data_IF_858791988727
#
_entry.id   IF_858791988727
#
_cell.length_a   1.000
_cell.length_b   1.000
_cell.length_c   1.000
_cell.angle_alpha   90.00
_cell.angle_beta   90.00
_cell.angle_gamma   90.00
#
_symmetry.space_group_name_H-M   'P 1'
#
loop_
_entity.id
_entity.type
_entity.pdbx_description
1 polymer ?
#
# COMPACT_ATOMS: atom_id res chain seq x y z
N UNK A 1 12.82 39.50 62.49
CA UNK A 1 11.47 39.24 61.96
C UNK A 1 10.84 40.20 60.60
N UNK A 2 11.45 41.67 60.86
CA UNK A 2 10.67 42.46 60.34
C UNK A 2 11.54 42.18 58.71
N UNK A 3 12.17 42.02 58.51
CA UNK A 3 13.39 41.73 57.15
C UNK A 3 12.74 40.36 56.04
N UNK A 4 11.97 39.26 57.28
CA UNK A 4 11.35 38.13 56.42
C UNK A 4 10.23 38.77 56.01
N UNK A 5 9.83 39.32 56.43
CA UNK A 5 7.85 39.75 56.40
C UNK A 5 8.05 41.12 55.28
N UNK A 6 9.18 41.63 54.90
CA UNK A 6 9.35 42.34 54.08
C UNK A 6 9.86 41.49 52.68
N UNK A 7 10.57 40.72 52.69
CA UNK A 7 10.88 39.95 51.81
C UNK A 7 9.81 38.72 51.24
N UNK A 8 8.89 38.46 52.01
CA UNK A 8 7.93 37.68 51.72
C UNK A 8 7.08 39.19 50.89
N UNK A 9 6.84 40.36 51.31
CA UNK A 9 5.73 41.22 50.51
C UNK A 9 6.51 41.32 49.14
N UNK A 10 7.57 41.46 48.48
CA UNK A 10 8.87 41.42 47.63
C UNK A 10 8.19 40.25 46.81
N UNK A 11 8.21 39.39 47.22
CA UNK A 11 8.01 38.29 46.64
C UNK A 11 6.42 37.56 46.39
N UNK A 12 5.64 38.27 47.02
CA UNK A 12 4.28 38.22 46.62
C UNK A 12 4.06 39.12 45.44
N UNK A 13 4.60 40.29 45.86
CA UNK A 13 4.48 41.51 44.71
C UNK A 13 5.21 41.44 42.93
N UNK A 14 6.28 40.33 43.28
CA UNK A 14 6.46 39.74 41.98
C UNK A 14 5.79 38.63 41.52
N UNK A 15 4.96 38.03 43.06
CA UNK A 15 4.27 36.65 42.35
C UNK A 15 3.20 37.16 41.39
N UNK A 16 2.52 38.19 42.14
CA UNK A 16 1.25 38.89 41.37
C UNK A 16 1.41 39.48 40.09
N UNK A 17 2.43 39.76 39.70
CA UNK A 17 2.92 40.19 38.58
C UNK A 17 2.88 39.32 37.50
N UNK A 18 3.64 38.14 37.53
CA UNK A 18 3.54 36.72 36.66
C UNK A 18 2.47 35.97 36.40
N UNK A 19 1.29 36.72 36.96
CA UNK A 19 -0.01 36.50 36.74
C UNK A 19 -0.78 37.07 35.71
N UNK A 20 0.10 38.33 35.70
CA UNK A 20 -0.62 39.23 34.27
C UNK A 20 0.10 39.21 33.36
N UNK A 21 0.84 38.32 33.07
CA UNK A 21 1.36 38.41 31.87
C UNK A 21 1.17 37.13 30.85
N UNK A 22 0.13 36.49 31.00
CA UNK A 22 -0.76 35.84 30.10
C UNK A 22 -1.59 36.46 29.55
N UNK A 23 -1.55 37.29 28.24
CA UNK A 23 -2.29 37.66 27.30
C UNK A 23 -2.63 36.42 26.21
N UNK A 24 -3.82 35.94 26.27
CA UNK A 24 -3.61 34.77 25.79
C UNK A 24 -3.71 35.44 24.36
N UNK A 25 -2.82 35.36 23.44
CA UNK A 25 -2.86 35.55 21.94
C UNK A 25 -3.89 34.91 21.18
N UNK A 26 -4.76 35.83 20.81
CA UNK A 26 -6.72 35.22 20.69
C UNK A 26 -6.13 35.12 18.80
N UNK A 27 -7.03 34.04 18.02
CA UNK A 27 -6.40 34.09 16.73
C UNK A 27 -7.75 34.86 16.33
N UNK A 28 -7.38 35.89 16.23
CA UNK A 28 -8.43 36.94 15.48
C UNK A 28 -7.71 38.12 14.23
N UNK A 29 -8.26 37.97 13.12
CA UNK A 29 -7.95 38.88 12.04
C UNK A 29 -7.23 40.40 12.66
N UNK A 30 -5.90 40.53 11.81
CA UNK A 30 -5.32 41.65 12.24
C UNK A 30 -5.96 43.05 11.67
N UNK A 31 -6.58 42.60 11.10
CA UNK A 31 -7.65 43.78 9.85
C UNK A 31 -8.73 43.34 10.36
N UNK A 32 -9.62 45.18 10.77
CA UNK A 32 -10.87 44.69 11.42
C UNK A 32 -11.63 45.86 10.55
N UNK A 33 -11.96 45.07 9.00
CA UNK A 33 -13.16 45.64 7.97
C UNK A 33 -13.93 44.74 8.11
N UNK A 34 -15.21 45.41 8.11
CA UNK A 34 -16.76 44.70 8.58
C UNK A 34 -17.41 44.85 7.14
N UNK A 35 -16.69 45.32 6.12
CA UNK A 35 -17.44 45.36 4.95
C UNK A 35 -17.06 44.18 3.94
N UNK A 36 -18.05 43.18 4.02
CA UNK A 36 -18.25 42.30 2.80
C UNK A 36 -17.31 42.56 1.44
N UNK A 37 -16.36 41.14 0.97
CA UNK A 37 -16.04 41.48 -0.09
C UNK A 37 -17.00 41.31 -1.27
N UNK A 38 -16.69 41.62 -2.79
CA UNK A 38 -17.81 40.57 -3.57
C UNK A 38 -18.08 39.77 -3.58
N UNK A 39 -19.14 39.05 -4.53
CA UNK A 39 -19.24 37.69 -4.97
C UNK A 39 -18.34 37.36 -6.12
N UNK A 40 -18.18 35.83 -5.73
CA UNK A 40 -17.52 35.42 -7.15
C UNK A 40 -18.38 35.37 -8.30
N UNK A 41 -17.65 35.37 -9.46
CA UNK A 41 -18.66 35.35 -10.51
C UNK A 41 -18.33 34.17 -12.21
N UNK A 42 -18.92 34.19 -12.55
CA UNK A 42 -18.78 33.26 -13.88
C UNK A 42 -18.28 32.01 -13.47
N UNK A 43 -19.25 30.77 -12.50
CA UNK A 43 -18.78 29.70 -12.33
C UNK A 43 -18.97 28.80 -13.03
N UNK A 44 -17.49 27.96 -13.62
CA UNK A 44 -17.77 27.15 -14.30
C UNK A 44 -17.24 25.80 -13.81
N UNK A 45 -18.53 24.83 -14.09
CA UNK A 45 -18.16 23.50 -13.41
C UNK A 45 -18.13 22.35 -14.28
N UNK A 46 -16.59 21.80 -13.90
CA UNK A 46 -16.27 20.34 -14.77
C UNK A 46 -16.63 19.31 -13.30
N UNK A 47 -17.28 18.75 -14.48
CA UNK A 47 -18.03 17.31 -13.33
C UNK A 47 -17.16 16.50 -13.33
N UNK A 48 -16.15 15.38 -12.16
CA UNK A 48 -15.37 14.67 -12.57
C UNK A 48 -15.66 13.18 -11.68
N UNK A 49 -15.31 11.78 -11.63
CA UNK A 49 -15.58 11.03 -10.99
C UNK A 49 -15.20 11.04 -9.32
N UNK A 50 -16.34 10.73 -8.85
CA UNK A 50 -16.21 11.26 -7.44
C UNK A 50 -16.47 13.05 -7.27
N UNK A 51 -16.10 13.86 -7.81
CA UNK A 51 -15.81 15.15 -7.32
C UNK A 51 -16.29 16.15 -8.69
N UNK A 52 -15.77 17.40 -8.03
CA UNK A 52 -16.00 18.70 -9.22
C UNK A 52 -15.76 19.42 -9.32
N UNK A 53 -15.15 19.83 -10.01
CA UNK A 53 -14.19 21.27 -10.25
C UNK A 53 -14.49 22.30 -10.65
N UNK A 54 -14.86 23.44 -9.91
CA UNK A 54 -15.42 24.71 -10.01
C UNK A 54 -14.54 25.85 -10.32
N UNK A 55 -14.42 26.59 -11.32
CA UNK A 55 -13.59 27.44 -11.84
C UNK A 55 -14.37 28.56 -11.41
N UNK A 56 -13.53 30.20 -11.46
CA UNK A 56 -14.85 31.19 -10.77
C UNK A 56 -14.19 32.54 -10.94
N UNK A 57 -14.51 33.63 -11.28
CA UNK A 57 -14.03 35.04 -11.22
C UNK A 57 -14.02 35.62 -9.87
N UNK A 58 -12.72 35.62 -9.10
CA UNK A 58 -12.41 36.84 -7.95
C UNK A 58 -13.29 37.77 -7.80
N UNK A 59 -13.32 38.40 -6.84
CA UNK A 59 -14.03 39.51 -7.14
C UNK A 59 -12.93 40.47 -6.64
N UNK A 60 -12.67 41.88 -7.60
CA UNK A 60 -10.87 42.82 -7.30
C UNK A 60 -11.35 43.38 -5.28
N UNK A 61 -11.69 42.94 -4.76
CA UNK A 61 -11.30 43.51 -3.44
C UNK A 61 -9.60 43.23 -3.23
N UNK A 62 -9.37 44.31 -2.45
CA UNK A 62 -7.78 44.26 -2.28
C UNK A 62 -7.52 43.62 -0.84
N UNK A 63 -8.64 43.36 -0.23
CA UNK A 63 -8.28 42.78 1.60
C UNK A 63 -8.87 41.31 1.15
N UNK A 64 -9.36 40.81 -0.31
CA UNK A 64 -9.31 39.53 -0.23
C UNK A 64 -8.62 38.47 -0.02
N UNK A 65 -9.36 37.27 0.90
CA UNK A 65 -7.72 36.58 1.28
C UNK A 65 -8.55 34.80 0.71
N UNK A 66 -9.51 34.84 0.76
CA UNK A 66 -10.08 33.13 0.18
C UNK A 66 -11.55 33.08 -0.47
N UNK A 67 -11.55 32.04 -1.19
CA UNK A 67 -13.05 31.66 -1.41
C UNK A 67 -13.19 30.21 -0.86
N UNK A 68 -14.51 29.96 -0.22
CA UNK A 68 -14.69 28.87 0.52
C UNK A 68 -16.06 28.38 -0.37
N UNK A 69 -15.77 26.49 -0.50
CA UNK A 69 -16.95 26.06 -0.86
C UNK A 69 -17.43 25.32 0.12
N UNK A 70 -19.06 25.39 0.49
CA UNK A 70 -19.34 24.83 1.57
C UNK A 70 -20.49 23.55 0.40
N UNK A 71 -20.34 22.78 0.90
CA UNK A 71 -21.48 21.21 0.56
C UNK A 71 -21.88 20.24 1.75
N UNK A 72 -22.69 19.61 1.30
CA UNK A 72 -23.05 17.79 2.22
C UNK A 72 -22.73 16.91 1.10
N UNK A 73 -22.37 15.92 2.17
CA UNK A 73 -22.23 14.97 1.74
C UNK A 73 -23.42 13.72 1.56
N UNK A 74 -23.29 13.15 1.16
CA UNK A 74 -24.73 11.77 1.05
C UNK A 74 -24.92 11.26 2.24
N UNK A 75 -23.86 11.16 2.54
CA UNK A 75 -23.71 11.09 4.73
C UNK A 75 -24.30 11.88 5.55
N UNK A 76 -24.40 13.15 4.81
CA UNK A 76 -25.00 14.25 6.09
C UNK A 76 -23.84 15.30 6.33
N UNK A 77 -22.87 14.57 6.56
CA UNK A 77 -21.91 15.49 6.67
C UNK A 77 -21.67 16.59 5.89
N UNK A 78 -21.22 18.09 6.22
CA UNK A 78 -21.28 19.13 5.97
C UNK A 78 -19.56 19.36 5.83
N UNK A 79 -19.02 19.58 4.51
CA UNK A 79 -17.76 19.84 3.95
C UNK A 79 -17.32 21.31 3.59
N UNK A 80 -16.12 21.68 4.20
CA UNK A 80 -15.55 23.17 3.32
C UNK A 80 -14.14 22.71 2.64
N UNK A 81 -13.85 23.33 1.83
CA UNK A 81 -12.82 23.83 0.97
C UNK A 81 -12.64 25.18 0.68
N UNK A 82 -11.78 25.38 0.79
CA UNK A 82 -10.95 26.80 0.79
C UNK A 82 -9.32 26.90 -0.12
N UNK A 83 -9.95 27.84 -1.21
CA UNK A 83 -9.00 28.32 -2.04
C UNK A 83 -8.35 30.25 -2.12
N UNK A 84 -7.29 29.83 -1.52
CA UNK A 84 -6.38 31.05 -1.54
C UNK A 84 -6.86 32.20 -2.55
N UNK A 85 -6.91 33.59 -2.66
CA UNK A 85 -7.00 34.54 -3.77
C UNK A 85 -5.97 34.43 -4.78
N UNK A 86 -4.76 33.85 -4.53
CA UNK A 86 -3.85 33.58 -6.13
C UNK A 86 -4.75 32.34 -6.42
N UNK A 87 -5.64 31.64 -6.50
CA UNK A 87 -6.54 30.90 -7.10
C UNK A 87 -7.71 30.81 -7.49
N UNK A 88 -7.95 30.55 -8.62
CA UNK A 88 -9.40 30.78 -9.45
C UNK A 88 -10.25 29.55 -9.19
N UNK A 89 -9.78 27.97 -8.41
CA UNK A 89 -10.39 27.16 -8.92
C UNK A 89 -10.34 26.17 -7.15
N UNK A 90 -11.57 25.82 -7.43
CA UNK A 90 -11.23 24.51 -6.39
C UNK A 90 -11.90 23.42 -6.52
N UNK A 91 -11.48 22.06 -6.32
CA UNK A 91 -12.32 20.86 -5.97
C UNK A 91 -13.42 20.45 -4.94
N UNK A 92 -14.43 20.38 -5.27
CA UNK A 92 -15.39 19.70 -4.05
C UNK A 92 -15.18 18.20 -4.63
N UNK A 93 -15.52 17.35 -3.56
CA UNK A 93 -14.75 15.56 -3.54
C UNK A 93 -15.70 14.64 -2.56
N UNK A 94 -16.13 13.88 -2.99
CA UNK A 94 -16.73 12.58 -2.33
C UNK A 94 -17.81 12.29 -2.54
N UNK A 95 -18.31 12.67 -3.46
CA UNK A 95 -19.31 12.32 -4.20
C UNK A 95 -19.80 10.93 -4.67
N UNK A 96 -20.62 10.10 -3.91
CA UNK A 96 -20.61 8.56 -4.97
C UNK A 96 -21.19 8.40 -5.97
N UNK A 97 -22.38 9.17 -6.42
CA UNK A 97 -23.07 8.96 -7.42
C UNK A 97 -23.42 10.07 -8.38
N UNK A 98 -23.85 9.55 -9.13
CA UNK A 98 -24.09 11.48 -10.40
C UNK A 98 -25.78 11.45 -9.32
N UNK A 99 -25.65 12.37 -8.48
CA UNK A 99 -26.85 12.86 -8.10
C UNK A 99 -26.33 14.62 -7.61
N UNK A 100 -27.38 15.08 -8.35
CA UNK A 100 -27.36 16.69 -8.17
C UNK A 100 -27.40 17.10 -7.23
N UNK A 101 -25.83 17.68 -6.86
CA UNK A 101 -25.66 18.59 -5.34
C UNK A 101 -25.60 20.12 -5.55
N UNK A 102 -25.89 20.90 -4.05
CA UNK A 102 -25.87 22.00 -4.17
C UNK A 102 -24.29 22.30 -3.35
N UNK A 103 -23.65 23.27 -4.12
CA UNK A 103 -22.89 24.09 -3.96
C UNK A 103 -22.59 25.07 -3.13
N UNK A 104 -22.23 25.97 -2.20
CA UNK A 104 -22.18 27.77 -1.89
C UNK A 104 -21.08 27.92 -1.93
N UNK A 105 -20.73 28.67 -2.80
CA UNK A 105 -19.03 29.54 -3.07
C UNK A 105 -19.68 31.26 -1.65
N UNK A 106 -18.66 31.10 -1.20
CA UNK A 106 -18.42 32.52 -0.39
C UNK A 106 -17.07 33.12 -0.65
N UNK A 107 -16.57 34.16 -0.77
CA UNK A 107 -15.21 35.03 -0.98
C UNK A 107 -15.33 35.43 0.70
N UNK A 108 -13.57 35.49 0.91
CA UNK A 108 -13.77 35.64 2.42
C UNK A 108 -12.69 37.11 2.56
N UNK A 109 -12.49 38.21 2.88
CA UNK A 109 -11.93 38.98 3.54
C UNK A 109 -10.70 38.74 4.48
N UNK A 110 -9.46 39.28 4.54
CA UNK A 110 -8.84 39.26 5.54
C UNK A 110 -9.42 39.31 7.25
N UNK A 111 -10.64 40.41 7.25
CA UNK A 111 -11.05 40.07 8.21
C UNK A 111 -12.02 39.14 8.14
N UNK A 112 -12.23 37.84 7.96
CA UNK A 112 -13.05 37.00 8.04
C UNK A 112 -14.52 37.47 7.73
N UNK A 113 -14.99 38.41 7.26
CA UNK A 113 -15.70 38.57 6.92
C UNK A 113 -16.35 38.19 5.36
N UNK A 114 -17.37 37.10 5.33
CA UNK A 114 -17.68 36.31 4.61
C UNK A 114 -18.36 36.96 3.37
N UNK A 115 -18.75 37.15 1.77
CA UNK A 115 -19.73 37.62 0.77
C UNK A 115 -21.24 36.68 1.05
N UNK A 116 -22.17 37.24 0.69
CA UNK A 116 -23.13 36.66 0.05
C UNK A 116 -23.21 35.42 -1.07
N UNK A 117 -24.01 34.15 -0.54
CA UNK A 117 -23.33 33.21 -1.32
C UNK A 117 -23.81 32.86 -2.56
N UNK A 118 -22.89 32.12 -3.69
CA UNK A 118 -23.27 31.61 -5.00
C UNK A 118 -23.70 30.63 -5.19
N UNK A 119 -24.91 30.04 -4.77
CA UNK A 119 -25.12 28.66 -5.06
C UNK A 119 -24.75 28.28 -6.50
N UNK A 120 -23.97 27.01 -6.67
CA UNK A 120 -24.17 25.82 -8.03
C UNK A 120 -24.48 24.68 -7.61
N UNK A 121 -25.04 24.55 -8.71
CA UNK A 121 -25.14 22.76 -8.53
C UNK A 121 -24.32 22.17 -9.58
N UNK A 122 -23.81 21.14 -9.08
CA UNK A 122 -22.73 20.15 -9.71
C UNK A 122 -23.71 18.60 -9.94
N UNK A 123 -23.33 18.06 -10.70
CA UNK A 123 -23.68 16.56 -11.50
C UNK A 123 -22.24 15.71 -11.22
N UNK A 124 -21.44 15.51 -10.24
CA UNK A 124 -20.56 14.77 -10.33
C UNK A 124 -20.65 13.23 -11.19
N UNK A 125 -19.63 12.74 -11.55
CA UNK A 125 -19.55 11.43 -12.35
C UNK A 125 -19.61 10.21 -11.27
N UNK A 126 -20.12 9.26 -11.97
CA UNK A 126 -19.83 8.07 -10.75
C UNK A 126 -18.50 7.85 -9.88
N UNK A 127 -19.33 7.43 -8.68
CA UNK A 127 -17.28 7.32 -8.03
C UNK A 127 -16.55 6.58 -8.83
N UNK A 128 -15.32 6.37 -8.72
CA UNK A 128 -14.52 5.03 -9.10
C UNK A 128 -14.68 4.10 -8.16
N UNK A 129 -15.17 3.75 -6.64
CA UNK A 129 -15.31 2.56 -6.04
C UNK A 129 -16.47 1.51 -6.84
N UNK A 130 -17.20 2.43 -7.87
CA UNK A 130 -18.39 1.18 -8.45
C UNK A 130 -17.23 0.68 -9.61
N UNK A 131 -16.65 1.28 -10.67
CA UNK A 131 -15.64 0.95 -11.23
C UNK A 131 -14.77 -0.76 -10.44
N UNK A 132 -14.62 -0.24 -9.72
CA UNK A 132 -14.03 -1.12 -8.96
C UNK A 132 -14.54 -2.38 -7.64
N UNK A 133 -15.45 -2.46 -7.56
CA UNK A 133 -16.66 -2.94 -7.76
C UNK A 133 -17.20 -4.37 -8.46
N UNK A 134 -17.64 -3.16 -9.36
CA UNK A 134 -17.98 -4.26 -10.57
C UNK A 134 -16.92 -5.10 -11.62
N UNK A 135 -15.32 -4.99 -10.70
CA UNK A 135 -14.65 -5.59 -11.64
C UNK A 135 -14.07 -6.61 -10.16
N UNK A 136 -14.54 -6.83 -9.24
CA UNK A 136 -14.23 -7.49 -8.08
C UNK A 136 -14.08 -8.85 -8.12
N UNK A 137 -13.59 -9.64 -8.05
CA UNK A 137 -13.93 -11.20 -7.76
C UNK A 137 -13.44 -11.61 -6.25
N UNK A 138 -13.73 -12.78 -5.58
CA UNK A 138 -13.44 -13.28 -4.42
C UNK A 138 -13.54 -15.21 -5.14
N UNK A 139 -11.87 -14.98 -5.20
CA UNK A 139 -12.19 -16.47 -5.07
C UNK A 139 -11.32 -17.05 -4.50
N UNK A 140 -11.14 -18.52 -4.65
CA UNK A 140 -10.56 -19.68 -3.46
C UNK A 140 -9.28 -19.80 -3.52
N UNK A 141 -8.49 -19.58 -2.59
CA UNK A 141 -6.89 -19.58 -2.84
C UNK A 141 -6.31 -20.00 -1.50
N UNK A 142 -4.96 -20.64 -1.64
CA UNK A 142 -4.24 -21.21 -0.57
C UNK A 142 -4.24 -20.83 0.36
N UNK A 143 -4.57 -21.50 1.68
CA UNK A 143 -4.69 -20.66 3.04
C UNK A 143 -5.90 -19.59 3.18
N UNK A 144 -6.90 -19.21 2.36
CA UNK A 144 -7.97 -18.17 2.40
C UNK A 144 -8.75 -17.76 1.10
N UNK A 145 -8.89 -16.44 0.49
CA UNK A 145 -9.79 -15.86 -0.22
C UNK A 145 -8.67 -15.17 -0.54
N UNK A 146 -8.77 -14.90 -2.50
CA UNK A 146 -7.97 -14.04 -3.03
C UNK A 146 -9.13 -13.32 -3.50
N UNK A 147 -8.70 -12.02 -3.25
CA UNK A 147 -9.45 -10.65 -3.56
C UNK A 147 -8.42 -10.24 -5.08
N UNK A 148 -9.31 -9.82 -6.09
CA UNK A 148 -9.07 -8.95 -7.55
C UNK A 148 -9.63 -7.85 -7.81
N UNK A 149 -9.55 -7.01 -8.47
CA UNK A 149 -10.18 -5.85 -8.52
C UNK A 149 -9.23 -4.97 -9.86
N UNK A 150 -9.81 -4.05 -10.57
CA UNK A 150 -9.36 -3.03 -11.64
C UNK A 150 -9.50 -1.48 -10.65
N UNK A 151 -8.62 -0.60 -10.40
CA UNK A 151 -8.79 0.79 -9.69
C UNK A 151 -7.59 1.44 -10.82
N UNK A 152 -8.30 1.94 -12.10
CA UNK A 152 -7.09 2.45 -13.23
C UNK A 152 -7.17 3.74 -12.93
N UNK A 153 -7.99 4.45 -12.12
CA UNK A 153 -7.57 5.80 -11.28
C UNK A 153 -6.79 6.12 -10.46
N UNK A 154 -6.50 4.64 -9.56
CA UNK A 154 -5.44 4.71 -8.41
C UNK A 154 -6.40 5.76 -7.46
N UNK A 155 -7.49 5.55 -7.71
CA UNK A 155 -7.91 6.24 -5.95
C UNK A 155 -7.54 5.15 -4.40
N UNK A 156 -7.50 6.39 -3.35
CA UNK A 156 -7.67 5.78 -2.13
C UNK A 156 -9.10 4.98 -1.83
N UNK A 157 -8.64 3.67 -1.51
CA UNK A 157 -9.77 2.98 -1.51
C UNK A 157 -9.46 1.84 -0.42
N UNK A 158 -10.66 1.08 0.12
CA UNK A 158 -10.57 -0.31 1.32
C UNK A 158 -11.47 -0.94 0.17
N UNK A 159 -10.97 -2.39 0.11
CA UNK A 159 -11.65 -3.32 0.04
C UNK A 159 -12.22 -4.19 1.50
N UNK A 160 -13.42 -4.34 1.68
CA UNK A 160 -13.77 -4.43 3.31
C UNK A 160 -14.26 -5.99 3.17
N UNK A 161 -13.36 -6.73 3.56
CA UNK A 161 -13.79 -8.30 3.43
C UNK A 161 -14.32 -8.47 4.79
N UNK A 162 -15.49 -9.18 5.02
CA UNK A 162 -16.42 -9.72 5.83
C UNK A 162 -16.88 -11.54 5.99
N UNK A 163 -16.89 -11.62 7.49
CA UNK A 163 -17.81 -13.03 7.89
C UNK A 163 -18.35 -12.91 8.91
N UNK A 164 -19.90 -13.74 9.02
CA UNK A 164 -20.56 -13.57 9.95
C UNK A 164 -19.91 -14.24 11.05
N UNK A 165 -20.18 -13.39 12.19
CA UNK A 165 -19.72 -13.36 14.00
C UNK A 165 -20.57 -14.82 14.48
N UNK A 166 -20.42 -15.09 15.65
CA UNK A 166 -21.90 -16.27 16.03
C UNK A 166 -22.91 -15.66 16.14
N UNK A 167 -23.25 -14.39 16.08
CA UNK A 167 -24.82 -13.80 16.20
C UNK A 167 -25.38 -14.31 14.49
N UNK A 168 -24.12 -14.00 13.71
CA UNK A 168 -24.88 -14.32 12.00
C UNK A 168 -24.52 -12.59 11.76
N UNK A 169 -23.82 -11.72 12.22
CA UNK A 169 -23.78 -10.53 12.04
C UNK A 169 -22.64 -10.50 11.01
N UNK A 170 -22.85 -9.45 9.89
CA UNK A 170 -21.30 -9.45 9.25
C UNK A 170 -20.20 -8.31 9.87
N UNK A 171 -18.79 -8.93 10.02
CA UNK A 171 -17.95 -8.17 10.81
C UNK A 171 -16.78 -7.92 10.12
N UNK A 172 -16.19 -7.01 10.02
CA UNK A 172 -14.99 -6.55 9.10
C UNK A 172 -13.94 -7.67 9.55
N UNK A 173 -13.63 -8.40 8.35
CA UNK A 173 -11.91 -8.98 9.18
C UNK A 173 -10.84 -7.60 9.05
N UNK A 174 -10.11 -8.31 9.93
CA UNK A 174 -9.00 -7.11 10.11
C UNK A 174 -7.64 -6.61 9.19
N UNK A 175 -7.63 -7.94 8.18
CA UNK A 175 -6.80 -8.10 7.07
C UNK A 175 -7.42 -7.51 5.69
N UNK A 176 -8.58 -6.72 5.94
CA UNK A 176 -8.95 -6.08 4.73
C UNK A 176 -7.99 -4.89 3.67
N UNK A 177 -8.47 -4.41 2.50
CA UNK A 177 -7.46 -4.32 1.71
C UNK A 177 -7.44 -3.06 1.85
N UNK A 178 -6.55 -2.16 1.66
CA UNK A 178 -6.44 -0.56 2.12
C UNK A 178 -5.66 -0.39 0.88
N UNK A 179 -5.63 0.43 -0.48
CA UNK A 179 -5.10 0.45 -1.41
C UNK A 179 -5.52 1.68 -2.37
N UNK A 180 -4.12 2.17 -3.46
CA UNK A 180 -4.56 2.81 -4.72
C UNK A 180 -3.84 2.22 -5.39
N UNK A 181 -3.37 0.94 -5.53
CA UNK A 181 -2.49 0.53 -6.75
C UNK A 181 -4.11 0.47 -7.95
N UNK A 182 -3.40 0.57 -9.37
CA UNK A 182 -4.25 0.17 -10.75
C UNK A 182 -4.53 -0.72 -10.55
N UNK A 183 -4.05 -1.88 -10.47
CA UNK A 183 -4.41 -3.73 -10.28
C UNK A 183 -4.46 -4.02 -8.62
N UNK A 184 -5.67 -4.76 -8.46
CA UNK A 184 -5.65 -5.39 -6.84
C UNK A 184 -5.62 -6.71 -6.97
N UNK A 185 -5.19 -7.49 -6.30
CA UNK A 185 -4.56 -9.24 -6.46
C UNK A 185 -3.89 -9.34 -4.91
N UNK A 186 -5.09 -9.43 -4.25
CA UNK A 186 -4.59 -9.85 -2.53
C UNK A 186 -4.94 -11.15 -1.87
N UNK A 187 -4.09 -12.07 -1.10
CA UNK A 187 -4.94 -13.22 -0.86
C UNK A 187 -4.92 -12.96 0.79
N UNK A 188 -5.81 -13.25 1.53
CA UNK A 188 -6.48 -12.95 2.56
C UNK A 188 -6.28 -14.21 3.29
N UNK A 189 -5.42 -14.61 3.91
CA UNK A 189 -5.48 -15.61 4.85
C UNK A 189 -5.71 -16.02 6.08
N UNK A 190 -5.68 -17.35 6.45
CA UNK A 190 -5.76 -17.59 8.29
C UNK A 190 -7.44 -18.15 8.21
N UNK A 191 -8.03 -18.60 7.08
CA UNK A 191 -9.16 -19.21 7.38
C UNK A 191 -9.24 -20.77 7.25
N UNK A 192 -9.90 -21.30 7.92
CA UNK A 192 -9.82 -22.80 8.17
C UNK A 192 -10.54 -23.25 6.50
N UNK A 193 -9.99 -24.74 6.26
CA UNK A 193 -10.21 -25.35 5.08
C UNK A 193 -12.18 -26.31 5.16
N UNK A 194 -13.22 -24.79 5.40
CA UNK A 194 -14.13 -25.20 5.07
C UNK A 194 -14.95 -24.51 3.94
N UNK A 195 -16.18 -24.51 3.55
CA UNK A 195 -16.83 -23.28 2.86
C UNK A 195 -17.00 -21.71 3.81
N UNK A 196 -16.59 -21.21 3.82
CA UNK A 196 -16.99 -19.82 3.78
C UNK A 196 -17.72 -18.86 3.16
N UNK A 197 -18.75 -18.54 3.51
CA UNK A 197 -19.53 -16.89 2.96
C UNK A 197 -18.76 -16.03 3.65
N UNK A 198 -18.30 -14.96 2.72
CA UNK A 198 -17.92 -13.94 2.82
C UNK A 198 -18.90 -12.73 1.81
N UNK A 199 -18.96 -11.79 2.59
CA UNK A 199 -19.67 -10.25 1.93
C UNK A 199 -18.35 -9.29 1.81
N UNK A 200 -17.99 -8.96 0.62
CA UNK A 200 -17.13 -7.95 0.46
C UNK A 200 -17.34 -6.80 -0.16
N UNK A 201 -16.93 -5.33 0.30
CA UNK A 201 -17.73 -4.40 -0.45
C UNK A 201 -16.40 -2.97 -0.86
N UNK A 202 -16.66 -2.28 -1.80
CA UNK A 202 -15.42 -1.12 -1.49
C UNK A 202 -15.98 -0.12 -0.92
N UNK A 203 -15.12 0.75 -0.34
CA UNK A 203 -15.48 1.71 0.85
C UNK A 203 -14.08 2.92 -0.15
N UNK A 204 -14.87 4.40 -0.21
CA UNK A 204 -13.51 5.36 -0.27
C UNK A 204 -13.51 6.08 1.24
N UNK A 205 -12.60 6.97 1.52
CA UNK A 205 -12.01 7.91 2.46
C UNK A 205 -12.87 8.98 2.79
N UNK A 206 -14.44 8.88 2.49
CA UNK A 206 -15.51 9.58 2.74
C UNK A 206 -16.70 8.93 3.27
N UNK A 207 -16.64 6.85 2.84
CA UNK A 207 -16.99 6.28 4.10
C UNK A 207 -18.35 5.73 3.03
N UNK A 208 -18.51 6.47 1.74
CA UNK A 208 -19.38 5.84 0.39
C UNK A 208 -18.65 4.85 0.41
N UNK A 209 -19.87 3.74 0.62
CA UNK A 209 -20.03 2.07 0.27
C UNK A 209 -20.53 1.76 -1.13
N UNK A 210 -19.84 0.33 -1.65
CA UNK A 210 -21.09 0.11 -2.24
C UNK A 210 -21.93 -1.10 -1.84
N UNK A 211 -22.63 -1.63 -2.66
CA UNK A 211 -23.36 -2.66 -2.46
C UNK A 211 -22.40 -3.68 -2.65
N UNK A 212 -22.74 -5.29 -2.07
CA UNK A 212 -21.92 -6.18 -1.31
C UNK A 212 -21.48 -7.04 -2.33
N UNK A 213 -20.81 -7.59 -2.25
CA UNK A 213 -20.24 -9.20 -2.96
C UNK A 213 -20.47 -10.46 -2.06
N UNK A 214 -21.31 -11.42 -2.89
CA UNK A 214 -20.96 -12.47 -1.48
C UNK A 214 -20.77 -13.46 -2.57
N UNK A 215 -20.05 -14.05 -1.53
CA UNK A 215 -19.14 -15.40 -2.29
C UNK A 215 -18.76 -16.46 -0.77
N UNK A 216 -19.32 -17.45 -1.99
CA UNK A 216 -19.25 -18.88 -0.70
C UNK A 216 -17.75 -19.16 -1.38
N UNK A 217 -16.70 -19.22 -0.49
CA UNK A 217 -14.69 -19.68 -1.12
C UNK A 217 -14.79 -21.24 0.01
N UNK A 218 -14.36 -21.81 -0.51
CA UNK A 218 -13.45 -23.30 0.32
C UNK A 218 -11.99 -22.63 -0.16
N UNK A 219 -11.03 -22.78 0.76
CA UNK A 219 -9.79 -22.27 0.48
C UNK A 219 -9.27 -23.53 -0.23
N UNK A 220 -7.91 -23.20 -0.20
CA UNK A 220 -7.02 -24.73 -0.54
C UNK A 220 -6.52 -24.98 0.89
N UNK A 221 -5.88 -26.36 1.15
CA UNK A 221 -4.78 -26.73 2.20
C UNK A 221 -3.63 -25.83 1.58
N UNK A 222 -2.86 -25.20 2.47
CA UNK A 222 -1.43 -24.36 2.30
C UNK A 222 -0.81 -25.05 3.56
N UNK A 223 0.68 -26.13 3.27
CA UNK A 223 1.13 -25.77 4.19
C UNK A 223 2.77 -25.35 4.19
N UNK A 224 3.98 -25.84 4.38
CA UNK A 224 5.45 -25.08 4.04
C UNK A 224 5.75 -26.38 4.07
N UNK A 225 6.93 -26.27 2.68
CA UNK A 225 6.99 -27.80 2.43
C UNK A 225 8.53 -27.92 3.38
N UNK A 226 8.70 -29.34 4.21
CA UNK A 226 9.56 -29.15 4.86
C UNK A 226 11.10 -29.19 4.14
N UNK A 227 11.69 -27.87 4.47
CA UNK A 227 13.05 -27.68 4.63
C UNK A 227 14.20 -28.73 4.55
N UNK A 228 14.08 -29.92 5.63
CA UNK A 228 14.87 -30.89 5.50
C UNK A 228 14.92 -31.79 4.17
N UNK A 229 14.05 -31.47 3.31
CA UNK A 229 13.84 -32.48 2.01
C UNK A 229 14.55 -31.43 0.92
N UNK A 230 14.96 -30.30 1.21
CA UNK A 230 14.90 -29.10 -0.10
C UNK A 230 16.78 -29.88 -0.28
N UNK A 231 17.17 -29.47 -1.31
CA UNK A 231 18.35 -29.81 -2.20
C UNK A 231 18.79 -28.96 -3.09
N UNK A 232 20.07 -28.76 -3.30
CA UNK A 232 20.42 -28.11 -4.61
C UNK A 232 20.58 -29.31 -5.37
N UNK A 233 20.23 -28.88 -7.18
CA UNK A 233 19.49 -30.12 -7.93
C UNK A 233 20.73 -28.94 -8.87
N UNK A 234 21.67 -28.77 -9.05
CA UNK A 234 22.52 -28.01 -9.88
C UNK A 234 22.46 -28.46 -11.18
N UNK A 235 21.92 -27.89 -12.43
CA UNK A 235 21.60 -28.14 -13.63
C UNK A 235 22.79 -27.42 -15.00
N UNK A 236 23.15 -28.20 -15.56
CA UNK A 236 23.88 -27.20 -16.53
C UNK A 236 23.07 -25.64 -17.18
N UNK A 237 24.30 -24.85 -16.81
CA UNK A 237 23.52 -23.39 -17.31
C UNK A 237 23.13 -22.58 -15.70
N UNK A 238 22.85 -23.54 -14.84
CA UNK A 238 22.60 -22.79 -13.46
C UNK A 238 24.04 -21.67 -12.93
N UNK A 239 23.95 -20.93 -12.32
CA UNK A 239 25.42 -19.76 -12.20
C UNK A 239 26.08 -20.57 -10.97
N UNK A 240 27.66 -20.85 -10.86
CA UNK A 240 28.36 -21.55 -9.91
C UNK A 240 28.07 -20.19 -8.66
N UNK A 241 28.12 -20.77 -7.51
CA UNK A 241 27.76 -20.48 -6.36
C UNK A 241 28.93 -19.85 -6.13
N UNK A 242 28.98 -19.09 -5.47
CA UNK A 242 30.59 -18.69 -4.30
C UNK A 242 30.74 -19.89 -3.32
N UNK A 243 32.34 -19.27 -3.16
CA UNK A 243 33.04 -20.45 -2.90
C UNK A 243 32.75 -20.93 -1.40
N UNK A 244 31.99 -20.26 -0.50
CA UNK A 244 31.60 -20.00 0.76
C UNK A 244 30.04 -20.13 0.78
N UNK A 245 29.54 -19.34 0.58
CA UNK A 245 28.41 -18.82 0.42
C UNK A 245 27.15 -20.14 -0.53
N UNK A 246 26.88 -21.05 -0.61
CA UNK A 246 26.65 -22.17 -1.28
C UNK A 246 25.20 -22.26 -0.76
N UNK A 247 24.03 -23.24 -2.06
CA UNK A 247 22.79 -23.00 -2.17
C UNK A 247 22.37 -23.42 -0.87
N UNK A 248 22.96 -24.61 -0.19
CA UNK A 248 22.57 -25.12 1.72
C UNK A 248 22.30 -24.26 2.77
N UNK A 249 22.34 -22.37 2.31
CA UNK A 249 22.36 -21.69 3.14
C UNK A 249 20.98 -21.53 2.91
N UNK A 250 20.23 -21.58 1.88
CA UNK A 250 19.03 -21.06 1.41
C UNK A 250 17.94 -21.56 2.60
N UNK A 251 18.28 -22.69 3.08
CA UNK A 251 16.88 -23.45 4.23
C UNK A 251 17.57 -24.04 5.33
N UNK A 252 18.74 -23.20 5.93
CA UNK A 252 19.14 -23.59 7.21
C UNK A 252 19.11 -23.13 8.58
N UNK A 253 17.88 -22.05 8.51
CA UNK A 253 16.97 -21.38 9.26
C UNK A 253 17.33 -19.88 9.50
N UNK A 254 18.50 -19.30 8.69
CA UNK A 254 19.69 -18.34 8.77
C UNK A 254 19.19 -17.58 7.60
N UNK A 255 18.71 -16.01 8.32
CA UNK A 255 18.26 -15.29 7.29
C UNK A 255 19.27 -14.23 6.81
N UNK A 256 20.66 -13.51 7.46
CA UNK A 256 21.49 -13.07 7.64
C UNK A 256 22.88 -13.25 7.80
N UNK A 257 23.04 -14.15 8.53
CA UNK A 257 24.90 -14.60 8.55
C UNK A 257 25.59 -15.04 7.44
N UNK A 258 26.72 -14.11 6.87
CA UNK A 258 27.76 -14.90 5.89
C UNK A 258 28.44 -16.21 6.67
N UNK A 259 28.70 -17.34 6.14
CA UNK A 259 28.49 -17.40 4.66
C UNK A 259 27.07 -18.68 4.74
N UNK A 260 26.30 -17.99 5.64
CA UNK A 260 24.89 -19.12 5.54
C UNK A 260 23.79 -18.70 5.11
N UNK A 261 23.96 -18.26 3.85
CA UNK A 261 23.53 -17.35 2.73
C UNK A 261 23.91 -18.28 1.57
N UNK A 262 23.17 -17.66 0.47
CA UNK A 262 23.58 -18.00 -0.80
C UNK A 262 23.91 -17.06 -1.92
N UNK A 263 25.25 -16.84 -2.65
CA UNK A 263 25.75 -16.04 -3.22
C UNK A 263 26.31 -16.82 -4.25
N UNK A 264 25.74 -16.24 -5.80
CA UNK A 264 25.99 -16.09 -7.40
C UNK A 264 27.78 -15.65 -7.31
N UNK A 265 28.35 -15.95 -8.00
CA UNK A 265 29.75 -15.39 -8.09
C UNK A 265 30.06 -14.47 -8.85
N UNK A 266 30.48 -12.98 -8.96
CA UNK A 266 30.03 -11.39 -9.27
C UNK A 266 30.80 -12.05 -10.74
N UNK A 267 31.96 -12.72 -10.82
CA UNK A 267 32.95 -12.73 -12.25
C UNK A 267 31.73 -13.01 -13.69
N UNK A 268 30.63 -14.01 -13.40
CA UNK A 268 29.77 -14.07 -14.56
C UNK A 268 28.86 -13.31 -14.83
N UNK A 269 28.86 -13.06 -16.03
CA UNK A 269 28.14 -11.73 -16.42
C UNK A 269 27.18 -12.24 -16.98
N UNK A 270 25.58 -11.66 -16.86
CA UNK A 270 24.50 -11.96 -17.62
C UNK A 270 23.41 -12.21 -16.52
N UNK A 271 22.38 -12.86 -16.62
CA UNK A 271 21.62 -13.47 -15.53
C UNK A 271 21.87 -14.56 -14.90
N UNK A 272 21.33 -14.82 -13.31
CA UNK A 272 22.01 -15.51 -12.69
C UNK A 272 20.77 -16.72 -12.24
N UNK A 273 21.01 -17.88 -12.61
CA UNK A 273 20.06 -19.00 -12.40
C UNK A 273 20.31 -20.10 -11.32
N UNK A 274 19.34 -20.40 -10.37
CA UNK A 274 20.02 -21.71 -9.39
C UNK A 274 18.84 -22.31 -9.52
N UNK A 275 19.16 -23.79 -9.84
CA UNK A 275 18.02 -24.72 -9.33
C UNK A 275 17.95 -25.39 -7.69
N UNK A 276 16.35 -25.86 -7.60
CA UNK A 276 16.22 -26.41 -5.80
C UNK A 276 15.32 -27.97 -6.30
N UNK A 277 16.03 -28.68 -5.51
CA UNK A 277 14.43 -29.58 -5.37
C UNK A 277 13.88 -29.56 -4.22
N UNK A 278 13.10 -29.20 -4.33
CA UNK A 278 12.08 -29.35 -2.40
C UNK A 278 11.76 -30.57 -1.98
N UNK A 279 12.15 -31.45 -3.23
CA UNK A 279 11.79 -33.21 -2.46
C UNK A 279 10.31 -33.61 -2.27
N UNK A 280 9.33 -32.45 -3.32
CA UNK A 280 7.76 -33.54 -2.66
C UNK A 280 7.46 -32.86 -3.76
N UNK A 281 6.36 -33.61 -4.87
CA UNK A 281 5.38 -33.07 -5.90
C UNK A 281 4.38 -32.53 -5.39
N UNK A 282 4.40 -31.07 -4.96
CA UNK A 282 3.53 -30.16 -4.64
C UNK A 282 2.31 -29.25 -5.67
N UNK A 283 1.32 -29.26 -5.54
CA UNK A 283 0.88 -27.81 -5.93
C UNK A 283 0.94 -26.75 -5.05
N UNK A 284 2.21 -26.11 -5.96
CA UNK A 284 2.82 -24.99 -4.84
C UNK A 284 1.89 -24.04 -5.01
N UNK A 285 1.68 -23.09 -3.85
CA UNK A 285 1.31 -21.96 -3.28
C UNK A 285 1.64 -20.45 -3.71
N UNK A 286 3.48 -20.53 -2.88
CA UNK A 286 3.84 -19.22 -3.17
C UNK A 286 5.71 -19.75 -2.41
N UNK A 287 6.40 -18.84 -2.87
CA UNK A 287 7.57 -18.87 -2.38
C UNK A 287 7.58 -17.92 -1.27
N UNK A 288 8.55 -18.07 0.07
CA UNK A 288 9.16 -16.46 1.00
C UNK A 288 10.45 -16.83 0.54
N UNK A 289 11.10 -15.24 0.01
CA UNK A 289 12.29 -15.39 -0.12
C UNK A 289 12.90 -14.34 0.69
N UNK A 290 13.57 -14.84 1.60
CA UNK A 290 14.48 -13.52 2.46
C UNK A 290 15.96 -13.09 1.50
N UNK A 291 15.93 -12.19 0.93
CA UNK A 291 16.96 -11.61 0.65
C UNK A 291 18.49 -11.67 1.26
N UNK A 292 19.54 -11.43 1.10
CA UNK A 292 20.76 -11.63 2.01
C UNK A 292 21.21 -9.93 2.57
N UNK A 293 21.29 -9.31 3.89
CA UNK A 293 21.42 -8.38 4.15
C UNK A 293 22.52 -8.09 4.37
N UNK A 294 23.41 -7.51 2.90
CA UNK A 294 25.02 -7.20 2.90
C UNK A 294 25.23 -5.92 3.58
N UNK A 295 26.31 -6.12 4.64
CA UNK A 295 27.28 -4.74 5.33
C UNK A 295 27.48 -3.75 4.43
N UNK A 296 26.84 -3.05 4.02
CA UNK A 296 26.63 -1.60 3.80
C UNK A 296 25.97 -0.28 4.10
N UNK A 297 26.71 0.17 5.27
CA UNK A 297 26.06 0.81 6.43
C UNK A 297 25.04 0.71 8.23
N UNK A 298 25.42 -0.92 7.69
CA UNK A 298 24.77 -1.63 8.73
C UNK A 298 24.48 -2.82 8.00
N UNK A 299 23.26 -3.80 8.23
CA UNK A 299 22.12 -4.57 7.74
C UNK A 299 21.45 -4.18 6.27
N UNK A 300 21.83 -4.31 5.22
CA UNK A 300 21.39 -3.12 4.31
C UNK A 300 20.50 -4.21 3.26
N UNK A 301 19.60 -4.09 2.70
CA UNK A 301 18.25 -5.05 2.18
C UNK A 301 18.45 -4.27 0.66
N UNK A 302 17.40 -4.69 -0.39
CA UNK A 302 17.49 -3.62 -1.49
C UNK A 302 18.60 -3.67 -2.04
N UNK A 303 20.03 -4.11 -2.23
CA UNK A 303 21.09 -3.98 -2.20
C UNK A 303 21.84 -5.00 -2.96
N UNK A 304 23.38 -4.31 -3.79
CA UNK A 304 23.61 -5.70 -4.99
C UNK A 304 22.88 -7.04 -5.51
N UNK A 305 23.20 -7.87 -4.70
CA UNK A 305 22.76 -9.54 -5.46
C UNK A 305 21.26 -9.26 -5.25
N UNK A 306 20.89 -8.84 -4.00
CA UNK A 306 19.13 -9.13 -4.07
C UNK A 306 18.16 -8.60 -4.81
N UNK A 307 17.19 -9.54 -5.17
CA UNK A 307 16.48 -9.84 -6.50
C UNK A 307 15.66 -8.88 -6.75
N UNK A 308 15.92 -8.42 -7.43
CA UNK A 308 14.71 -7.19 -8.16
C UNK A 308 13.70 -7.51 -8.81
N UNK A 309 14.10 -8.10 -10.62
CA UNK A 309 13.24 -8.39 -11.62
C UNK A 309 13.92 -9.58 -11.77
N UNK A 310 12.59 -10.44 -11.38
CA UNK A 310 13.07 -12.19 -11.55
C UNK A 310 12.05 -13.02 -11.71
N UNK A 311 12.18 -14.46 -12.28
CA UNK A 311 11.14 -15.49 -12.65
C UNK A 311 11.24 -16.67 -11.80
N UNK A 312 10.22 -17.36 -11.54
CA UNK A 312 10.36 -18.48 -10.93
C UNK A 312 9.69 -19.25 -11.75
N UNK A 313 10.49 -20.57 -11.77
CA UNK A 313 10.22 -21.57 -12.78
C UNK A 313 9.79 -22.87 -11.80
N UNK A 314 8.74 -23.81 -12.17
CA UNK A 314 8.45 -25.44 -11.89
C UNK A 314 8.73 -26.37 -12.46
N UNK A 315 9.21 -27.40 -12.54
CA UNK A 315 8.88 -28.58 -12.87
C UNK A 315 8.72 -29.83 -12.06
N UNK A 316 8.19 -30.71 -12.69
CA UNK A 316 7.93 -31.93 -11.74
C UNK A 316 9.36 -32.66 -12.38
N UNK A 317 9.75 -32.90 -13.65
CA UNK A 317 10.84 -33.65 -14.13
C UNK A 317 11.72 -32.69 -15.07
N UNK A 318 12.47 -31.92 -14.53
CA UNK A 318 13.64 -30.77 -15.91
C UNK A 318 13.96 -31.70 -16.43
N UNK A 319 14.20 -31.40 -17.64
CA UNK A 319 15.29 -31.76 -18.57
C UNK A 319 17.01 -31.76 -18.11
N UNK A 320 17.51 -32.39 -17.83
CA UNK A 320 18.85 -32.85 -17.10
C UNK A 320 20.18 -32.33 -17.90
N UNK A 321 19.66 -31.63 -18.87
CA UNK A 321 20.35 -30.69 -19.91
C UNK A 321 20.78 -29.19 -19.31
N UNK A 322 19.86 -28.95 -18.62
CA UNK A 322 19.26 -27.81 -17.64
C UNK A 322 18.77 -26.92 -18.69
N UNK A 323 18.14 -26.68 -20.17
CA UNK A 323 17.54 -26.19 -20.85
C UNK A 323 16.45 -26.14 -19.99
N UNK A 324 15.54 -24.30 -20.48
CA UNK A 324 14.42 -23.91 -20.14
C UNK A 324 13.41 -23.98 -21.04
N UNK A 325 13.35 -25.24 -21.20
CA UNK A 325 12.18 -25.61 -22.32
C UNK A 325 11.03 -26.49 -21.79
N UNK A 326 9.93 -27.03 -22.51
CA UNK A 326 8.56 -27.51 -22.18
C UNK A 326 8.64 -28.22 -20.60
N UNK A 327 9.75 -28.97 -20.77
CA UNK A 327 9.81 -29.15 -19.03
C UNK A 327 9.53 -28.43 -17.68
N UNK A 328 9.76 -27.40 -17.78
CA UNK A 328 9.38 -26.13 -17.32
C UNK A 328 7.78 -25.50 -17.16
N UNK A 329 7.37 -25.14 -16.59
CA UNK A 329 6.80 -24.11 -16.36
C UNK A 329 6.81 -22.68 -15.38
N UNK A 330 6.63 -21.54 -15.94
CA UNK A 330 6.51 -20.75 -15.40
C UNK A 330 5.65 -19.98 -14.77
N UNK A 331 5.89 -20.12 -13.33
CA UNK A 331 4.97 -20.23 -11.82
C UNK A 331 4.80 -18.37 -11.77
N UNK A 332 5.89 -17.83 -11.93
CA UNK A 332 5.56 -15.87 -11.97
C UNK A 332 6.96 -15.33 -12.35
N UNK A 333 6.38 -14.07 -12.34
CA UNK A 333 7.34 -12.68 -12.90
C UNK A 333 7.31 -12.16 -12.23
N UNK A 334 8.24 -11.59 -11.30
CA UNK A 334 8.17 -10.43 -10.03
C UNK A 334 9.25 -9.72 -9.83
N UNK A 335 9.00 -8.20 -10.08
CA UNK A 335 9.58 -7.16 -9.31
C UNK A 335 9.55 -6.99 -8.02
N UNK A 336 10.53 -6.76 -7.29
CA UNK A 336 10.61 -6.27 -6.10
C UNK A 336 10.68 -4.69 -5.73
N UNK A 337 9.99 -4.07 -5.33
CA UNK A 337 9.76 -2.45 -4.72
C UNK A 337 10.08 -2.56 -3.54
N UNK A 338 10.59 -1.38 -3.15
CA UNK A 338 11.25 -0.67 -2.00
C UNK A 338 10.23 -0.11 -1.54
N UNK A 339 9.59 0.15 -0.47
CA UNK A 339 8.54 0.67 0.04
C UNK A 339 8.26 2.03 0.19
N UNK A 340 9.75 2.75 0.76
CA UNK A 340 9.96 4.40 1.16
C UNK A 340 10.72 4.84 -0.75
N UNK A 341 10.68 3.90 -1.94
CA UNK A 341 11.35 4.47 -2.96
C UNK A 341 12.11 5.25 -3.09
N UNK A 342 12.97 5.21 -1.83
CA UNK A 342 14.50 5.30 -1.87
C UNK A 342 15.53 5.11 -3.03
N UNK A 343 16.63 5.55 -3.41
CA UNK A 343 17.51 5.40 -4.05
C UNK A 343 18.59 4.33 -3.88
N UNK A 344 18.99 3.51 -4.65
CA UNK A 344 19.99 2.49 -4.20
C UNK A 344 21.01 2.99 -3.62
N UNK A 345 21.24 2.18 -2.47
CA UNK A 345 22.23 2.63 -1.60
C UNK A 345 21.77 2.93 0.02
N UNK A 346 20.40 3.71 0.06
CA UNK A 346 19.94 3.88 1.15
C UNK A 346 18.33 3.02 1.03
N UNK A 347 18.34 3.22 2.69
CA UNK A 347 17.41 2.55 3.10
C UNK A 347 16.37 3.10 4.66
N UNK A 348 14.83 2.82 4.60
CA UNK A 348 14.40 3.17 5.99
C UNK A 348 14.14 2.20 6.79
N UNK A 349 14.16 2.42 8.01
CA UNK A 349 13.55 1.23 9.23
C UNK A 349 12.11 0.34 8.40
N UNK A 350 11.48 1.00 7.69
CA UNK A 350 9.84 0.32 6.86
C UNK A 350 10.82 -0.22 6.17
N UNK A 351 11.54 0.06 5.14
CA UNK A 351 12.09 -1.32 4.06
C UNK A 351 12.93 -2.34 4.94
N UNK A 352 13.55 -1.88 5.93
CA UNK A 352 13.78 -2.57 6.66
C UNK A 352 13.72 -3.63 7.51
N UNK A 353 12.16 -3.60 8.30
CA UNK A 353 11.49 -4.26 8.89
C UNK A 353 10.69 -5.17 7.26
N UNK A 354 10.43 -4.62 6.22
CA UNK A 354 9.40 -5.29 5.35
C UNK A 354 10.41 -6.41 4.76
N UNK A 355 11.95 -6.21 4.24
CA UNK A 355 12.96 -7.55 4.09
C UNK A 355 12.97 -8.35 4.96
N UNK A 356 13.07 -7.75 6.42
CA UNK A 356 13.48 -8.58 6.99
C UNK A 356 12.28 -9.59 7.71
N UNK A 357 10.97 -9.35 7.61
CA UNK A 357 9.69 -10.07 7.56
C UNK A 357 9.84 -11.13 6.20
N UNK A 358 10.98 -10.68 5.43
CA UNK A 358 10.55 -11.75 4.11
C UNK A 358 9.38 -11.70 3.06
N UNK A 359 10.08 -11.26 1.85
CA UNK A 359 8.96 -11.85 0.57
C UNK A 359 8.48 -12.82 0.24
N UNK A 360 6.83 -12.82 0.35
CA UNK A 360 6.31 -13.46 -0.75
C UNK A 360 5.89 -13.72 -2.04
N UNK A 361 5.69 -14.52 -2.57
CA UNK A 361 5.97 -14.61 -3.97
C UNK A 361 5.01 -15.65 -4.30
N UNK A 362 3.78 -14.88 -4.48
CA UNK A 362 2.36 -15.84 -4.99
C UNK A 362 2.95 -16.50 -6.00
N UNK A 363 2.43 -17.72 -6.40
CA UNK A 363 2.30 -18.72 -7.75
C UNK A 363 1.17 -18.60 -8.42
N UNK A 364 0.78 -19.35 -9.58
CA UNK A 364 -0.58 -19.27 -10.35
C UNK A 364 -1.35 -19.97 -9.47
N UNK A 365 -2.43 -19.90 -9.18
CA UNK A 365 -3.38 -21.20 -8.39
C UNK A 365 -3.30 -22.31 -9.88
N UNK A 366 -3.73 -21.74 -11.29
CA UNK A 366 -3.54 -22.92 -12.26
C UNK A 366 -2.04 -23.78 -12.60
N UNK A 367 -0.61 -23.38 -12.09
CA UNK A 367 0.11 -23.70 -12.44
C UNK A 367 -0.14 -25.37 -11.71
N UNK A 368 0.47 -26.56 -12.94
CA UNK A 368 0.62 -27.67 -12.11
C UNK A 368 1.51 -28.25 -11.14
N UNK A 369 1.31 -29.72 -10.34
CA UNK A 369 2.31 -30.04 -9.32
C UNK A 369 3.33 -29.75 -9.81
N UNK A 370 4.54 -29.67 -9.32
CA UNK A 370 5.80 -28.84 -9.25
C UNK A 370 6.93 -30.07 -7.94
N UNK A 371 7.79 -29.80 -8.27
CA UNK A 371 9.44 -30.13 -7.17
C UNK A 371 10.27 -29.78 -7.05
N UNK A 372 10.86 -29.08 -8.59
CA UNK A 372 11.59 -28.78 -8.96
C UNK A 372 11.58 -26.75 -8.89
N UNK A 373 12.24 -26.21 -8.50
CA UNK A 373 12.40 -24.72 -8.65
C UNK A 373 13.40 -24.36 -9.26
N UNK A 374 13.54 -23.01 -10.36
CA UNK A 374 14.68 -22.63 -9.93
C UNK A 374 13.93 -20.98 -10.89
N UNK A 375 15.09 -20.46 -9.70
CA UNK A 375 14.98 -18.92 -9.63
C UNK A 375 15.76 -18.18 -10.44
N UNK A 376 15.30 -17.37 -11.51
CA UNK A 376 16.17 -16.72 -12.48
C UNK A 376 15.96 -15.15 -12.17
N UNK A 377 17.25 -14.87 -11.74
CA UNK A 377 17.59 -13.66 -11.38
C UNK A 377 17.48 -12.71 -12.89
N UNK A 378 16.55 -11.71 -13.48
CA UNK A 378 16.78 -10.81 -14.86
C UNK A 378 17.34 -9.55 -14.27
N UNK A 379 17.32 -8.90 -12.89
CA UNK A 379 18.21 -7.74 -12.49
C UNK A 379 18.27 -7.70 -10.97
N UNK A 380 19.19 -7.38 -10.53
CA UNK A 380 19.34 -7.27 -9.11
C UNK A 380 19.25 -5.91 -8.89
N UNK A 381 20.07 -5.35 -7.60
CA UNK A 381 19.61 -3.83 -7.44
C UNK A 381 20.54 -3.35 -7.56
N UNK A 382 22.01 -3.47 -8.20
CA UNK A 382 23.01 -2.85 -8.95
C UNK A 382 22.58 -2.91 -10.29
N UNK A 383 21.77 -3.69 -10.42
CA UNK A 383 21.73 -3.74 -12.22
C UNK A 383 21.76 -5.02 -12.91
N UNK A 384 23.11 -5.41 -13.43
CA UNK A 384 22.77 -7.46 -13.15
C UNK A 384 24.07 -7.86 -13.33
N UNK A 385 23.80 -8.96 -12.33
CA UNK A 385 25.17 -9.63 -11.90
C UNK A 385 24.42 -10.48 -11.04
N UNK A 386 25.35 -10.66 -10.25
CA UNK A 386 25.00 -11.80 -8.35
C UNK A 386 23.33 -12.08 -8.03
N UNK A 387 23.20 -12.65 -7.56
CA UNK A 387 22.13 -13.43 -6.94
C UNK A 387 22.67 -13.56 -5.31
N UNK A 388 21.74 -13.06 -4.30
CA UNK A 388 21.79 -12.93 -3.27
C UNK A 388 20.74 -13.59 -2.16
N UNK A 389 20.46 -14.56 -1.75
CA UNK A 389 19.49 -15.33 -1.33
C UNK A 389 19.68 -15.99 0.51
N UNK A 390 19.53 -14.98 0.99
CA UNK A 390 19.40 -15.44 2.67
C UNK A 390 18.74 -16.73 3.16
N UNK A 391 17.25 -16.99 2.40
CA UNK A 391 16.75 -17.97 2.96
C UNK A 391 15.50 -18.59 2.16
N UNK A 392 14.75 -19.38 2.20
CA UNK A 392 13.67 -19.82 1.55
C UNK A 392 12.58 -20.57 1.74
N UNK A 393 11.14 -20.45 1.88
CA UNK A 393 10.38 -21.28 2.01
C UNK A 393 9.33 -21.49 1.12
N UNK A 394 9.43 -22.75 0.69
CA UNK A 394 8.27 -22.97 -0.38
C UNK A 394 6.68 -23.30 0.64
N UNK A 395 6.00 -22.95 -0.11
CA UNK A 395 4.30 -23.18 0.14
C UNK A 395 3.86 -24.05 -0.52
N UNK A 396 2.50 -24.92 -0.30
CA UNK A 396 1.87 -25.01 -1.31
C UNK A 396 0.49 -26.85 -0.78
N UNK A 397 0.36 -27.70 -1.67
CA UNK A 397 -0.20 -28.67 -1.26
C UNK A 397 0.14 -29.84 -2.10
N UNK A 398 0.96 -30.87 -1.28
CA UNK A 398 1.72 -32.24 -1.84
C UNK A 398 0.70 -33.46 -2.08
N UNK A 399 -0.53 -33.13 -0.99
CA UNK A 399 -2.07 -33.87 -1.55
C UNK A 399 -2.51 -33.91 -2.76
#
# INVERSE_FOLDING_TARGET
>A
MKNIINNIKWVSAVLLVVVYACDENKLEPLENNMTPPGIVSNVLVENLPGESKLTYTLPDDQDLLYVKAEYKLNSGRMMEVKSSYYNNSLTVEGFANEEEQEVKLYAYNRSEIASEPVTVNIHPLESPIWDVFRSLSADAAFGGVRLTAKNPLRHDLAILLMEKNQQGDWEIHPNSVYTSTDSINKTIRGFSIKEHEFAVTVRDRWLNTTDTLFANVTPFVEEALPKANYKHYPLPGDTPSHTTAVPSGMWDGNIMDWPRVFLTQGAVSGQHIVTIDTGVLAKMSRIVIWDYPEYYNGRTYYYIGNLKEFEIWGSANPNPDGSLDESWVKLGSYNAVKPSGLPFGEQTDEDYQTANAGFSWEFDVAAPKVRYLRIKSLKNWAGIGTMAIGEIQVYGNPN
#
